data_IF_228914427200
#
_entry.id   IF_228914427200
#
_cell.length_a   1.000
_cell.length_b   1.000
_cell.length_c   1.000
_cell.angle_alpha   90.00
_cell.angle_beta   90.00
_cell.angle_gamma   90.00
#
_symmetry.space_group_name_H-M   'P 1'
#
loop_
_entity.id
_entity.type
_entity.pdbx_description
1 polymer ?
#
# COMPACT_ATOMS: atom_id res chain seq x y z
N UNK A 1 -5.16 -20.42 6.60
CA UNK A 1 -6.13 -19.93 6.95
C UNK A 1 -6.38 -18.17 7.43
N UNK A 2 -6.73 -17.18 5.84
CA UNK A 2 -7.56 -16.43 6.45
C UNK A 2 -8.26 -16.18 6.81
N UNK A 3 -9.45 -17.22 6.87
CA UNK A 3 -10.39 -17.09 7.71
C UNK A 3 -10.59 -17.05 8.93
N UNK A 4 -9.45 -17.48 9.40
CA UNK A 4 -9.29 -16.78 11.27
C UNK A 4 -9.27 -15.64 11.35
N UNK A 5 -8.87 -14.82 10.57
CA UNK A 5 -8.34 -13.36 10.51
C UNK A 5 -9.75 -12.78 10.41
N UNK A 6 -10.90 -12.96 10.00
CA UNK A 6 -11.69 -12.65 9.99
C UNK A 6 -12.73 -12.55 11.46
N UNK A 7 -11.99 -13.24 11.83
CA UNK A 7 -12.96 -13.78 13.34
C UNK A 7 -12.05 -12.07 14.71
N UNK A 8 -11.34 -12.00 14.22
CA UNK A 8 -10.49 -11.08 14.99
C UNK A 8 -10.77 -9.60 14.44
N UNK A 9 -12.34 -9.31 15.62
CA UNK A 9 -12.40 -8.20 16.18
C UNK A 9 -11.96 -7.14 14.87
N UNK A 10 -12.96 -5.85 14.48
CA UNK A 10 -12.81 -5.21 13.52
C UNK A 10 -11.76 -4.10 14.26
N UNK A 11 -11.72 -3.78 15.85
CA UNK A 11 -10.48 -2.93 16.28
C UNK A 11 -9.35 -3.25 16.77
N UNK A 12 -8.65 -4.45 15.91
CA UNK A 12 -7.45 -5.17 15.98
C UNK A 12 -6.38 -3.82 15.69
N UNK A 13 -5.20 -3.67 16.38
CA UNK A 13 -4.52 -2.70 16.31
C UNK A 13 -3.55 -3.38 15.19
N UNK A 14 -3.44 -4.13 14.91
CA UNK A 14 -2.69 -5.25 13.65
C UNK A 14 -3.07 -4.30 12.50
N UNK A 15 -4.55 -4.15 11.99
CA UNK A 15 -4.37 -3.59 10.58
C UNK A 15 -3.96 -2.13 10.40
N UNK A 16 -4.18 -1.29 11.11
CA UNK A 16 -3.38 -0.21 10.56
C UNK A 16 -2.35 -0.17 10.58
N UNK A 17 -1.27 -1.19 11.78
CA UNK A 17 -0.06 -1.27 12.00
C UNK A 17 0.65 -1.70 10.27
N UNK A 18 -0.23 -2.72 10.04
CA UNK A 18 0.02 -3.39 8.39
C UNK A 18 -0.24 -2.62 7.79
N UNK A 19 -1.02 -1.58 7.35
CA UNK A 19 -1.24 -0.77 6.26
C UNK A 19 -0.40 0.09 6.59
N UNK A 20 0.05 1.03 7.19
CA UNK A 20 1.25 1.78 7.60
C UNK A 20 2.59 1.03 6.74
N UNK A 21 2.67 -0.03 7.19
CA UNK A 21 3.72 -0.70 6.66
C UNK A 21 3.92 -1.30 5.40
N UNK A 22 2.66 -1.37 4.57
CA UNK A 22 2.50 -1.40 3.60
C UNK A 22 2.91 0.24 2.62
N UNK A 23 2.22 0.79 3.21
CA UNK A 23 2.44 1.81 2.51
C UNK A 23 3.92 2.82 2.63
N UNK A 24 5.05 2.20 3.86
CA UNK A 24 6.29 2.23 3.88
C UNK A 24 6.55 1.90 2.80
N UNK A 25 6.35 0.53 2.20
CA UNK A 25 6.77 -0.24 1.55
C UNK A 25 6.44 0.30 0.03
N UNK A 26 5.78 0.83 0.21
CA UNK A 26 4.83 0.96 -1.45
C UNK A 26 6.07 2.86 -2.03
N UNK A 27 5.80 3.59 -0.77
CA UNK A 27 6.75 4.73 -0.46
C UNK A 27 8.05 4.87 -1.49
N UNK A 28 8.46 3.26 -1.27
CA UNK A 28 10.32 2.65 -1.33
C UNK A 28 10.06 2.27 -2.87
N UNK A 29 9.10 1.99 -3.14
CA UNK A 29 9.20 1.05 -4.60
C UNK A 29 8.53 1.91 -5.57
N UNK A 30 7.83 3.03 -5.48
CA UNK A 30 7.17 4.43 -6.14
C UNK A 30 7.97 4.53 -7.25
N UNK A 31 9.12 5.21 -6.57
CA UNK A 31 9.95 5.78 -7.72
C UNK A 31 10.87 4.43 -8.88
N UNK A 32 10.46 3.41 -8.54
CA UNK A 32 11.42 2.03 -9.26
C UNK A 32 9.99 1.82 -10.40
N UNK A 33 8.84 1.95 -9.81
CA UNK A 33 7.49 1.82 -10.30
C UNK A 33 7.19 3.06 -11.42
N UNK A 34 7.54 4.07 -11.10
CA UNK A 34 8.00 5.27 -12.17
C UNK A 34 9.02 5.08 -13.17
N UNK A 35 10.02 4.95 -12.65
CA UNK A 35 11.14 4.63 -13.94
C UNK A 35 11.15 3.39 -15.21
N UNK A 36 10.37 2.56 -14.25
CA UNK A 36 9.93 1.25 -15.11
C UNK A 36 8.98 1.98 -16.11
N UNK A 37 8.10 2.47 -15.80
CA UNK A 37 7.02 2.95 -16.33
C UNK A 37 7.71 3.79 -17.79
N UNK A 38 8.52 4.54 -16.97
CA UNK A 38 8.76 5.38 -18.62
C UNK A 38 9.85 5.04 -19.60
N UNK A 39 10.22 4.16 -18.65
CA UNK A 39 11.45 2.82 -19.73
C UNK A 39 10.79 2.04 -20.91
N UNK A 40 9.46 2.07 -20.97
CA UNK A 40 8.58 1.00 -21.25
C UNK A 40 8.25 1.70 -22.72
N UNK A 41 8.45 0.91 -23.82
CA UNK A 41 7.48 1.21 -25.31
C UNK A 41 6.53 0.62 -25.34
N UNK A 42 6.15 -0.72 -24.48
CA UNK A 42 4.93 -1.42 -25.01
C UNK A 42 3.59 -0.25 -24.05
N UNK A 43 2.31 -0.40 -24.71
CA UNK A 43 1.30 0.52 -24.05
C UNK A 43 0.48 -0.30 -22.98
N UNK A 44 0.20 -1.63 -23.20
CA UNK A 44 -0.10 -2.77 -22.35
C UNK A 44 1.06 -2.72 -21.04
N UNK A 45 1.98 -2.91 -21.08
CA UNK A 45 2.98 -2.57 -20.28
C UNK A 45 3.26 -1.30 -18.93
N UNK A 46 3.13 -0.33 -20.24
CA UNK A 46 2.51 1.04 -19.71
C UNK A 46 1.35 1.18 -18.45
N UNK A 47 0.39 0.32 -18.95
CA UNK A 47 -1.06 1.05 -18.52
C UNK A 47 -0.38 -0.08 -17.26
N UNK A 48 -0.36 -1.42 -17.37
CA UNK A 48 -0.35 -1.99 -16.42
C UNK A 48 1.06 -1.80 -14.94
N UNK A 49 2.36 -0.48 -15.35
CA UNK A 49 2.61 -0.19 -14.22
C UNK A 49 1.75 1.48 -13.73
N UNK A 50 1.40 1.60 -14.63
CA UNK A 50 0.71 2.87 -14.16
C UNK A 50 -0.42 2.26 -13.35
N UNK A 51 -1.20 1.76 -13.58
CA UNK A 51 -2.23 1.23 -12.55
C UNK A 51 -1.22 0.42 -10.97
N UNK A 52 -0.31 -0.40 -11.18
CA UNK A 52 0.42 -0.42 -10.08
C UNK A 52 1.13 1.04 -9.50
N UNK A 53 1.34 1.84 -9.79
CA UNK A 53 1.72 2.90 -9.47
C UNK A 53 0.07 3.69 -8.53
N UNK A 54 -0.63 3.68 -9.24
CA UNK A 54 -2.54 4.52 -8.63
C UNK A 54 -2.46 3.52 -7.74
N UNK A 55 -2.59 2.39 -7.39
CA UNK A 55 -2.61 1.15 -6.13
C UNK A 55 -1.44 1.41 -5.32
N UNK A 56 -0.44 1.85 -5.61
CA UNK A 56 0.36 2.08 -4.76
C UNK A 56 0.21 3.74 -3.75
N UNK A 57 0.00 4.57 -4.85
CA UNK A 57 -0.39 5.75 -4.85
C UNK A 57 -1.82 5.64 -3.05
N UNK A 58 -2.75 5.27 -3.40
CA UNK A 58 -4.28 5.12 -3.06
C UNK A 58 -3.72 4.08 -2.01
N UNK A 59 -2.43 3.06 -1.29
CA UNK A 59 -2.09 2.89 -0.37
C UNK A 59 -1.84 3.95 0.97
N UNK A 60 -0.92 4.66 -0.11
CA UNK A 60 -0.58 5.41 0.88
C UNK A 60 -1.20 6.61 1.45
N UNK A 61 -2.00 7.15 0.62
CA UNK A 61 -3.10 8.08 0.96
C UNK A 61 -3.89 7.79 2.35
N UNK A 62 -4.38 6.29 2.04
CA UNK A 62 -5.00 5.47 2.89
C UNK A 62 -4.90 5.18 3.84
N UNK A 63 -2.94 5.19 4.47
CA UNK A 63 -2.39 4.93 5.45
C UNK A 63 -2.15 6.28 6.33
N UNK A 64 -2.37 6.99 5.24
CA UNK A 64 -2.16 8.83 5.95
C UNK A 64 -3.49 9.49 6.38
N UNK A 65 -4.83 8.48 6.33
CA UNK A 65 -5.88 8.58 6.67
C UNK A 65 -6.19 8.03 8.27
N UNK A 66 -5.18 7.10 8.77
CA UNK A 66 -5.27 6.83 9.97
C UNK A 66 -4.99 7.44 11.10
N UNK A 67 -5.56 7.40 12.06
CA UNK A 67 -4.92 8.34 13.49
C UNK A 67 -3.69 7.82 13.90
N UNK A 68 -3.21 8.66 14.34
CA UNK A 68 -2.10 8.29 14.94
C UNK A 68 -1.45 7.05 15.94
N UNK A 69 -0.43 6.33 15.56
CA UNK A 69 -0.38 5.27 16.70
C UNK A 69 -0.67 5.65 17.83
N UNK A 70 -1.21 4.71 18.41
CA UNK A 70 -1.27 4.76 19.93
C UNK A 70 -0.05 3.97 20.38
N UNK A 71 0.74 5.30 21.03
CA UNK A 71 1.77 5.05 21.70
C UNK A 71 1.14 4.28 23.39
N UNK A 72 1.69 2.92 23.38
CA UNK A 72 1.42 2.14 24.28
C UNK A 72 2.37 2.66 25.25
N UNK A 73 1.32 2.85 26.62
CA UNK A 73 2.10 3.36 27.75
C UNK A 73 2.78 1.89 28.39
#
# INVERSE_FOLDING_TARGET
NIDDSAARSPKSPLLPKSLRKLAESSNKFLPALTAMRDGVAGDSERDALEQAIENAQTVIEAAGKLPPPDEKK
#
